data_IF_144704595578
#
_entry.id   IF_144704595578
#
_cell.length_a   1.000
_cell.length_b   1.000
_cell.length_c   1.000
_cell.angle_alpha   90.00
_cell.angle_beta   90.00
_cell.angle_gamma   90.00
#
_symmetry.space_group_name_H-M   'P 1'
#
loop_
_entity.id
_entity.type
_entity.pdbx_description
1 polymer ?
#
# COMPACT_ATOMS: atom_id res chain seq x y z
N UNK A 1 1.60 -17.56 0.78
CA UNK A 1 2.48 -15.92 0.41
C UNK A 1 1.02 -15.05 0.22
N UNK A 2 1.61 -13.60 0.47
CA UNK A 2 0.13 -13.16 0.61
C UNK A 2 -0.54 -12.11 -1.21
N UNK A 3 -1.34 -11.78 -1.57
CA UNK A 3 -1.62 -11.50 -2.75
C UNK A 3 -2.98 -10.26 -2.18
N UNK A 4 -3.21 -9.33 -3.17
CA UNK A 4 -3.61 -8.60 -3.25
C UNK A 4 -5.07 -8.86 -3.16
N UNK A 5 -6.11 -9.98 -3.55
CA UNK A 5 -6.79 -10.89 -3.35
C UNK A 5 -7.50 -10.98 -1.88
N UNK A 6 -6.61 -11.91 -1.55
CA UNK A 6 -6.10 -12.17 0.16
C UNK A 6 -6.81 -10.85 1.11
N UNK A 7 -5.82 -9.61 0.65
CA UNK A 7 -5.88 -8.30 1.57
C UNK A 7 -7.21 -7.74 1.09
N UNK A 8 -7.94 -8.01 0.00
CA UNK A 8 -9.21 -6.95 -0.37
C UNK A 8 -10.36 -7.78 0.76
N UNK A 9 -9.81 -9.27 0.44
CA UNK A 9 -10.66 -9.92 1.37
C UNK A 9 -11.21 -10.18 2.68
N UNK A 10 -9.78 -9.48 3.22
CA UNK A 10 -9.90 -9.17 4.90
C UNK A 10 -10.10 -7.87 5.11
N UNK A 11 -10.05 -7.32 4.31
CA UNK A 11 -11.31 -5.23 4.16
C UNK A 11 -12.24 -5.95 4.12
N UNK A 12 -12.90 -6.74 3.27
CA UNK A 12 -14.43 -6.90 3.52
C UNK A 12 -14.85 -7.71 4.55
N UNK A 13 -14.40 -8.79 5.01
CA UNK A 13 -14.60 -9.73 5.89
C UNK A 13 -14.39 -9.10 7.17
N UNK A 14 -13.60 -7.87 7.02
CA UNK A 14 -13.38 -7.26 8.72
C UNK A 14 -13.77 -6.00 8.70
N UNK A 15 -14.44 -5.35 7.66
CA UNK A 15 -14.57 -3.60 7.41
C UNK A 15 -15.07 -3.17 8.78
N UNK A 16 -15.83 -3.69 9.66
CA UNK A 16 -16.37 -2.95 10.62
C UNK A 16 -15.57 -2.88 11.87
N UNK A 17 -14.99 -4.16 11.99
CA UNK A 17 -13.75 -3.93 13.16
C UNK A 17 -12.62 -2.88 12.85
N UNK A 18 -12.22 -3.20 11.09
CA UNK A 18 -10.85 -2.03 10.97
C UNK A 18 -11.48 -0.84 10.71
N UNK A 19 -12.31 -0.18 10.41
CA UNK A 19 -13.06 1.29 10.52
C UNK A 19 -13.00 1.78 11.72
N UNK A 20 -12.96 1.10 12.99
CA UNK A 20 -13.25 1.52 14.30
C UNK A 20 -11.75 2.12 14.71
N UNK A 21 -10.60 1.33 14.14
CA UNK A 21 -9.22 1.77 14.40
C UNK A 21 -9.00 3.13 13.26
N UNK A 22 -9.71 3.44 12.34
CA UNK A 22 -9.43 4.07 11.28
C UNK A 22 -9.97 5.86 11.91
N UNK A 23 -9.14 6.42 12.02
CA UNK A 23 -9.55 7.94 12.07
C UNK A 23 -9.91 8.93 11.37
N UNK A 24 -9.22 8.15 10.55
CA UNK A 24 -10.16 8.97 9.33
C UNK A 24 -11.41 8.80 8.37
N UNK A 25 -12.25 7.73 8.71
CA UNK A 25 -13.41 7.15 8.24
C UNK A 25 -14.20 7.37 8.88
N UNK A 26 -15.58 7.82 8.10
CA UNK A 26 -16.99 8.23 8.92
C UNK A 26 -17.81 7.00 8.65
N UNK A 27 -17.71 6.14 7.59
CA UNK A 27 -18.41 4.94 7.58
C UNK A 27 -17.38 3.97 6.59
N UNK A 28 -17.83 2.71 7.19
CA UNK A 28 -16.83 1.70 6.48
C UNK A 28 -17.28 1.27 4.53
N UNK A 29 -18.74 2.18 4.25
CA UNK A 29 -18.89 2.14 2.70
C UNK A 29 -18.29 2.93 2.08
N UNK A 30 -17.31 4.24 2.37
CA UNK A 30 -16.44 4.74 1.72
C UNK A 30 -15.81 4.46 0.82
N UNK A 31 -15.13 3.21 1.24
CA UNK A 31 -14.14 2.48 0.47
C UNK A 31 -14.32 1.04 0.16
N UNK A 32 -15.55 0.54 0.48
CA UNK A 32 -15.79 -1.13 0.06
C UNK A 32 -15.84 -1.01 -1.32
N UNK A 33 -16.16 0.31 -2.22
CA UNK A 33 -16.54 0.08 -3.46
C UNK A 33 -15.43 0.58 -4.52
N UNK A 34 -14.28 0.86 -3.84
CA UNK A 34 -12.91 1.66 -4.05
C UNK A 34 -11.80 0.23 -4.16
N UNK A 35 -12.13 -0.45 -3.73
CA UNK A 35 -11.01 -1.57 -3.51
C UNK A 35 -11.43 -2.70 -4.30
N UNK A 36 -10.36 -2.90 -5.83
CA UNK A 36 -10.78 -3.94 -6.85
C UNK A 36 -10.43 -5.18 -5.96
N UNK A 37 -11.66 -6.42 -6.84
CA UNK A 37 -11.52 -7.83 -6.02
C UNK A 37 -10.28 -8.33 -6.92
N UNK A 38 -9.46 -7.34 -7.89
CA UNK A 38 -8.57 -7.79 -8.56
C UNK A 38 -7.81 -7.56 -8.42
N UNK A 39 -5.94 -7.83 -8.28
CA UNK A 39 -5.12 -7.01 -8.77
C UNK A 39 -5.49 -6.04 -9.92
N UNK A 40 -5.04 -4.88 -9.27
CA UNK A 40 -5.28 -3.60 -10.37
C UNK A 40 -4.38 -3.84 -11.47
N UNK A 41 -4.51 -3.46 -12.88
CA UNK A 41 -3.83 -3.41 -13.68
C UNK A 41 -3.17 -2.20 -14.19
N UNK A 42 -3.29 -1.03 -13.17
CA UNK A 42 -2.74 0.06 -13.41
C UNK A 42 -2.21 0.86 -11.87
N UNK A 43 -1.37 1.57 -11.85
CA UNK A 43 -0.95 1.91 -11.01
C UNK A 43 -2.79 2.94 -9.81
N UNK A 44 -2.84 2.86 -8.81
CA UNK A 44 -4.00 2.68 -7.85
C UNK A 44 -3.99 3.52 -6.78
N UNK A 45 -4.33 4.40 -6.77
CA UNK A 45 -4.32 5.86 -5.39
C UNK A 45 -5.27 5.54 -4.52
N UNK A 46 -5.74 5.62 -3.54
CA UNK A 46 -6.72 5.52 -2.29
C UNK A 46 -5.97 6.73 -1.73
N UNK A 47 -7.52 7.28 -1.06
CA UNK A 47 -6.87 8.44 0.19
C UNK A 47 -8.15 8.65 1.38
N UNK A 48 -7.31 9.29 2.35
CA UNK A 48 -7.39 9.21 3.75
C UNK A 48 -8.10 7.98 3.60
N UNK A 49 -10.06 7.84 4.32
CA UNK A 49 -10.32 6.16 4.97
C UNK A 49 -9.84 5.56 4.08
N UNK A 50 -9.35 5.27 3.15
CA UNK A 50 -8.84 3.99 1.90
C UNK A 50 -7.40 3.47 2.44
N UNK A 51 -6.89 4.72 2.40
CA UNK A 51 -5.49 4.59 2.72
C UNK A 51 -5.29 4.14 3.96
N UNK A 52 -5.82 4.39 4.67
CA UNK A 52 -5.80 4.52 6.30
C UNK A 52 -6.53 2.95 6.55
N UNK A 53 -7.64 2.61 6.43
CA UNK A 53 -8.05 0.97 5.82
C UNK A 53 -7.50 0.21 5.62
N UNK A 54 -6.10 0.37 4.59
CA UNK A 54 -5.60 -0.34 4.12
C UNK A 54 -3.95 -0.66 4.67
N UNK A 55 -4.00 0.36 5.32
CA UNK A 55 -2.89 0.53 6.03
C UNK A 55 -2.91 -0.04 7.62
N UNK A 56 -3.76 -0.06 8.33
CA UNK A 56 -4.30 -1.01 9.71
C UNK A 56 -4.56 -2.70 9.02
N UNK A 57 -4.77 -3.17 8.06
CA UNK A 57 -4.82 -4.38 7.47
C UNK A 57 -3.39 -4.83 6.97
N UNK A 58 -2.66 -3.89 6.71
CA UNK A 58 -1.26 -4.31 6.43
C UNK A 58 -0.20 -4.44 7.55
N UNK A 59 -0.76 -3.82 8.47
CA UNK A 59 -0.01 -3.62 9.68
C UNK A 59 -0.24 -5.27 10.72
N UNK A 60 -1.55 -5.39 10.64
CA UNK A 60 -2.12 -7.15 11.06
C UNK A 60 -1.13 -8.07 10.11
N UNK A 61 -0.31 -7.88 9.10
CA UNK A 61 -0.04 -9.24 8.44
C UNK A 61 1.54 -9.35 8.47
N UNK A 62 2.01 -9.98 9.87
CA UNK A 62 3.06 -9.96 10.29
C UNK A 62 4.13 -10.81 8.97
N UNK A 63 3.41 -11.55 8.22
CA UNK A 63 4.17 -12.26 6.93
C UNK A 63 4.68 -11.37 5.44
N UNK A 64 4.65 -10.01 5.85
CA UNK A 64 4.53 -9.22 4.42
C UNK A 64 6.09 -8.21 5.07
N UNK A 65 7.07 -7.98 3.89
CA UNK A 65 8.12 -7.46 4.27
C UNK A 65 7.75 -6.18 4.09
N UNK A 66 8.08 -4.99 5.12
CA UNK A 66 8.18 -3.77 4.58
C UNK A 66 9.79 -2.86 5.22
N UNK A 67 9.46 -1.63 4.00
CA UNK A 67 10.48 -0.83 5.03
C UNK A 67 9.95 0.60 5.35
N UNK A 68 10.71 1.28 6.22
CA UNK A 68 10.04 2.50 6.33
C UNK A 68 11.15 3.49 5.64
N UNK A 69 10.32 4.68 5.08
CA UNK A 69 11.06 5.82 4.04
C UNK A 69 10.82 6.86 4.82
N UNK A 70 11.58 7.85 5.26
CA UNK A 70 11.93 9.17 5.86
C UNK A 70 11.63 10.06 4.54
N UNK A 71 10.54 10.94 4.57
CA UNK A 71 10.76 12.02 3.41
C UNK A 71 10.17 13.10 4.19
N UNK A 72 11.25 14.27 4.21
CA UNK A 72 10.95 15.82 4.57
C UNK A 72 10.95 15.19 6.12
N UNK A 73 9.29 15.67 6.44
CA UNK A 73 8.71 15.66 7.64
C UNK A 73 7.63 15.17 7.77
N UNK A 74 7.83 13.79 6.94
CA UNK A 74 6.77 12.46 6.80
C UNK A 74 7.81 10.89 6.46
N UNK A 75 6.79 9.98 7.27
CA UNK A 75 7.13 8.62 6.96
C UNK A 75 6.30 7.95 5.59
N UNK A 76 6.83 7.15 4.79
CA UNK A 76 5.89 6.35 3.78
C UNK A 76 6.84 4.74 4.69
N UNK A 77 5.89 4.18 4.56
CA UNK A 77 6.05 2.35 4.91
C UNK A 77 5.84 2.04 3.16
N UNK A 78 6.77 1.29 2.49
CA UNK A 78 6.27 0.23 1.28
C UNK A 78 6.40 -1.00 2.20
N UNK A 79 5.28 -1.59 0.98
CA UNK A 79 4.88 -3.17 1.55
C UNK A 79 5.06 -3.69 -0.29
N UNK A 80 5.93 -5.16 0.06
CA UNK A 80 6.04 -5.84 -1.33
C UNK A 80 5.26 -7.23 -1.00
N UNK A 81 4.45 -7.46 -1.60
CA UNK A 81 3.40 -8.72 -1.44
C UNK A 81 4.22 -9.51 -2.85
N UNK A 82 3.57 -10.37 -3.07
CA UNK A 82 2.84 -11.22 -4.34
C UNK A 82 3.10 -10.75 -5.25
N UNK A 83 1.75 -9.98 -5.44
CA UNK A 83 1.53 -9.42 -7.27
C UNK A 83 1.37 -8.08 -7.15
N UNK A 84 1.86 -6.96 -5.65
CA UNK A 84 1.73 -5.62 -5.86
C UNK A 84 2.37 -5.51 -4.74
N UNK A 85 3.44 -4.32 -5.39
CA UNK A 85 4.16 -2.89 -4.57
C UNK A 85 3.12 -2.21 -3.66
N UNK A 86 3.16 -2.08 -2.27
CA UNK A 86 1.95 -1.17 -1.83
C UNK A 86 2.72 0.40 -0.85
N UNK A 87 1.99 1.08 -1.15
CA UNK A 87 3.02 2.61 -0.56
C UNK A 87 1.90 2.67 0.08
N UNK A 88 2.21 3.18 1.89
CA UNK A 88 1.21 3.83 2.33
C UNK A 88 1.84 4.70 3.32
N UNK A 89 1.32 6.03 2.75
CA UNK A 89 1.47 7.28 3.81
C UNK A 89 0.66 7.63 5.00
N UNK A 90 0.48 8.79 5.54
CA UNK A 90 -0.43 9.05 6.76
C UNK A 90 -2.10 9.26 5.77
N UNK A 91 -1.76 10.20 4.68
CA UNK A 91 -3.10 10.09 3.68
C UNK A 91 -3.88 9.88 2.77
N UNK A 92 -2.46 9.05 1.87
CA UNK A 92 -2.48 8.30 0.74
C UNK A 92 -2.13 6.92 1.15
N UNK A 93 -2.35 6.11 0.12
CA UNK A 93 -1.81 4.32 -0.29
C UNK A 93 -1.54 4.50 -2.15
N UNK A 94 -0.82 4.11 -2.19
CA UNK A 94 -0.80 3.56 -3.52
C UNK A 94 -0.64 2.20 -3.93
N UNK A 95 -1.01 1.63 -4.90
CA UNK A 95 -0.84 0.08 -4.89
C UNK A 95 -0.14 0.11 -6.42
N UNK A 96 0.56 -0.60 -6.90
CA UNK A 96 2.02 -0.75 -7.95
C UNK A 96 1.62 -2.27 -8.27
N UNK A 97 0.93 -2.39 -8.91
CA UNK A 97 1.05 -3.72 -9.69
C UNK A 97 2.71 -4.30 -9.67
N UNK A 98 2.88 -5.00 -9.96
CA UNK A 98 4.61 -5.63 -10.19
C UNK A 98 5.26 -5.62 -12.06
N UNK A 99 4.29 -5.90 -12.62
CA UNK A 99 4.50 -5.12 -13.99
C UNK A 99 4.79 -3.81 -14.24
N UNK A 100 4.57 -3.00 -13.27
CA UNK A 100 4.29 -1.57 -13.28
C UNK A 100 5.41 -1.02 -12.29
N UNK A 101 6.22 -2.04 -11.30
CA UNK A 101 7.25 -0.96 -10.77
C UNK A 101 8.36 -0.78 -11.23
N UNK A 102 8.48 -0.51 -12.64
CA UNK A 102 10.06 -0.11 -13.16
C UNK A 102 9.17 1.17 -13.62
N UNK A 103 7.88 1.64 -13.79
CA UNK A 103 7.67 2.80 -14.00
C UNK A 103 7.72 3.68 -12.81
N UNK A 104 7.13 2.83 -11.90
CA UNK A 104 7.17 3.31 -10.42
C UNK A 104 8.68 3.87 -9.95
N UNK A 105 9.50 3.33 -10.27
CA UNK A 105 10.92 3.69 -10.11
C UNK A 105 11.62 4.56 -10.81
N UNK A 106 11.12 4.62 -11.68
CA UNK A 106 11.43 5.76 -12.78
C UNK A 106 11.16 7.04 -12.43
N UNK A 107 9.53 7.24 -12.10
CA UNK A 107 8.70 8.43 -11.33
C UNK A 107 9.84 8.82 -10.46
N UNK A 108 10.04 8.30 -9.26
CA UNK A 108 10.08 8.37 -7.76
C UNK A 108 12.06 8.74 -8.44
N UNK A 109 12.69 8.46 -9.31
CA UNK A 109 14.15 8.79 -9.50
C UNK A 109 14.01 10.15 -9.94
N UNK A 110 13.39 10.87 -11.09
CA UNK A 110 12.88 12.03 -11.10
C UNK A 110 12.56 13.10 -10.30
N UNK A 111 11.43 12.39 -9.00
CA UNK A 111 11.63 13.20 -8.10
C UNK A 111 12.69 13.45 -7.63
N UNK A 112 13.80 12.86 -7.46
CA UNK A 112 15.07 13.36 -6.77
C UNK A 112 14.60 12.54 -5.37
N UNK A 113 14.28 11.45 -4.51
CA UNK A 113 13.84 10.74 -3.68
C UNK A 113 15.64 10.62 -2.94
N UNK A 114 15.80 10.94 -1.78
CA UNK A 114 16.98 10.36 -1.23
C UNK A 114 17.23 9.57 -1.04
N UNK A 115 16.25 8.60 -0.47
CA UNK A 115 16.48 7.10 -0.26
C UNK A 115 16.08 6.26 -1.76
N UNK A 116 16.14 6.63 -2.70
CA UNK A 116 16.01 5.75 -3.80
C UNK A 116 16.61 4.74 -4.30
N UNK A 117 18.18 4.55 -3.37
CA UNK A 117 18.40 3.26 -3.58
C UNK A 117 18.40 2.47 -3.02
N UNK A 118 17.78 2.38 -1.21
CA UNK A 118 17.07 1.87 -0.36
C UNK A 118 16.05 1.40 -1.18
N UNK A 119 15.21 1.94 -1.70
CA UNK A 119 13.99 1.53 -1.90
C UNK A 119 13.98 0.58 -3.02
N UNK A 120 15.17 0.47 -4.19
CA UNK A 120 15.17 -0.33 -5.22
C UNK A 120 15.47 -1.30 -4.55
N UNK A 121 16.52 -1.67 -3.68
CA UNK A 121 17.22 -2.50 -3.14
C UNK A 121 16.44 -3.59 -1.99
N UNK A 122 15.20 -2.70 -1.81
CA UNK A 122 14.03 -3.87 -1.09
C UNK A 122 13.42 -4.34 -2.33
N UNK A 123 12.75 -3.86 -3.10
CA UNK A 123 11.81 -3.74 -4.44
C UNK A 123 12.61 -5.33 -4.97
N UNK A 124 14.47 -4.95 -5.61
CA UNK A 124 14.87 -6.17 -6.35
C UNK A 124 15.94 -7.10 -5.39
N UNK A 125 15.37 -6.80 -4.13
CA UNK A 125 16.63 -8.01 -3.13
C UNK A 125 15.83 -9.09 -2.83
N UNK A 126 15.16 -9.40 -3.32
CA UNK A 126 14.08 -11.05 -3.05
C UNK A 126 14.24 -12.04 -4.63
N UNK A 127 15.54 -12.07 -4.82
CA UNK A 127 16.04 -12.76 -6.09
C UNK A 127 16.70 -14.54 -4.94
#
# INVERSE_FOLDING_TARGET
MVTWHEIVRRIFNNIQDIYINCGKCTSPNECIDEFPLTTPTDITVFKDCCACILGQVMEDINEVKEIYIPIEDSMITLYKIDDVLIEISEDTAVVIPLDKVEDFIEMIRDMGYENIDKIIQFIEGTR
#
